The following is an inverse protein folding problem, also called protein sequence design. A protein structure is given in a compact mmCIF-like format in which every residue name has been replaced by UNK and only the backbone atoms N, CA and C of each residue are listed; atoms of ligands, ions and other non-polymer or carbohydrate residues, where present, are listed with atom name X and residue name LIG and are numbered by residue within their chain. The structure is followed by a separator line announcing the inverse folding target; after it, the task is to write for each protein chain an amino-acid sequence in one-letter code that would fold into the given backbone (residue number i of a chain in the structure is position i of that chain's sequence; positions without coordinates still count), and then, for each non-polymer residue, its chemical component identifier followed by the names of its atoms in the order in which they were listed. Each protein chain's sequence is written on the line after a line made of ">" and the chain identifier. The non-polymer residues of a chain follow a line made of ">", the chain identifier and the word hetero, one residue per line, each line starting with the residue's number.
data_IF_035437526673
#
_entry.id   IF_035437526673
#
_cell.length_a   1.000
_cell.length_b   1.000
_cell.length_c   1.000
_cell.angle_alpha   90.00
_cell.angle_beta   90.00
_cell.angle_gamma   90.00
#
_symmetry.space_group_name_H-M   'P 1'
#
loop_
_entity.id
_entity.type
_entity.pdbx_description
1 polymer ?
#
# COMPACT_ATOMS: atom_id res chain seq x y z
N UNK A 1 17.82 -14.17 -2.79
CA UNK A 1 16.67 -13.96 -1.94
C UNK A 1 16.33 -12.51 -2.16
N UNK A 2 15.15 -11.93 -2.47
CA UNK A 2 14.53 -11.24 -2.77
C UNK A 2 13.65 -10.91 -1.83
N UNK A 3 13.23 -9.55 -1.67
CA UNK A 3 12.64 -8.69 -0.65
C UNK A 3 11.58 -7.93 -1.53
N UNK A 4 10.08 -8.32 -1.55
CA UNK A 4 9.21 -8.01 -2.47
C UNK A 4 8.30 -7.35 -1.56
N UNK A 5 7.58 -7.47 -0.55
CA UNK A 5 6.71 -6.28 -0.02
C UNK A 5 6.76 -6.90 1.49
N UNK A 6 6.21 -5.76 2.16
CA UNK A 6 5.90 -5.96 3.81
C UNK A 6 4.11 -5.46 4.05
N UNK A 7 3.11 -6.14 4.20
CA UNK A 7 2.02 -5.56 3.83
C UNK A 7 1.22 -5.37 5.62
N UNK A 8 0.53 -4.22 5.64
CA UNK A 8 0.19 -3.33 6.47
C UNK A 8 -0.98 -3.51 6.94
N UNK A 9 -1.93 -4.32 7.41
CA UNK A 9 -3.46 -4.07 7.72
C UNK A 9 -3.88 -2.96 8.40
N UNK A 10 -4.71 -1.33 7.96
CA UNK A 10 -5.13 -0.20 8.10
C UNK A 10 -6.03 -0.16 8.45
N UNK A 11 -6.84 0.72 9.37
CA UNK A 11 -8.60 0.55 9.52
C UNK A 11 -9.01 2.05 9.05
N UNK A 12 -8.09 3.12 8.63
CA UNK A 12 -8.26 4.30 7.93
C UNK A 12 -7.36 3.75 7.09
N UNK A 13 -7.38 4.17 5.55
CA UNK A 13 -7.28 4.47 4.42
C UNK A 13 -6.24 5.70 3.99
N UNK A 14 -6.97 6.78 4.18
CA UNK A 14 -7.29 8.53 4.19
C UNK A 14 -6.22 8.78 5.46
N UNK A 15 -6.02 8.56 6.29
CA UNK A 15 -5.16 8.71 7.47
C UNK A 15 -4.14 7.74 7.35
N UNK A 16 -3.74 6.88 6.68
CA UNK A 16 -2.51 6.02 6.29
C UNK A 16 -1.87 6.70 5.23
N UNK A 17 -2.82 7.47 4.34
CA UNK A 17 -1.61 7.22 3.26
C UNK A 17 -1.71 9.45 3.35
N UNK A 18 -1.95 10.01 3.95
CA UNK A 18 -1.60 11.22 4.83
C UNK A 18 -0.02 10.63 5.75
N UNK A 19 -0.19 10.03 6.38
CA UNK A 19 1.02 9.50 6.40
C UNK A 19 2.11 9.05 5.84
N UNK A 20 1.99 7.57 5.06
CA UNK A 20 2.95 7.53 4.16
C UNK A 20 3.09 8.45 3.23
N UNK A 21 2.19 9.00 2.82
CA UNK A 21 2.78 9.58 1.39
C UNK A 21 2.80 10.85 1.54
N UNK A 22 2.13 11.55 2.33
CA UNK A 22 2.25 12.94 2.58
C UNK A 22 3.38 13.55 3.19
N UNK A 23 3.76 12.53 5.01
CA UNK A 23 4.22 12.92 6.03
C UNK A 23 5.99 11.98 5.49
N UNK A 24 5.89 10.69 5.10
CA UNK A 24 7.09 10.19 5.18
C UNK A 24 7.57 10.12 3.61
N UNK A 25 6.67 10.58 2.82
CA UNK A 25 7.12 10.52 1.04
C UNK A 25 7.16 9.49 0.66
N UNK A 26 6.38 8.40 0.95
CA UNK A 26 5.85 7.06 -0.46
C UNK A 26 5.11 7.62 -1.35
N UNK A 27 5.17 7.00 -2.45
CA UNK A 27 4.42 6.99 -3.63
C UNK A 27 4.01 5.50 -4.33
N UNK A 28 2.30 6.05 -4.23
CA UNK A 28 1.75 5.15 -4.58
C UNK A 28 2.01 4.54 -5.94
N UNK A 29 2.15 3.37 -6.28
CA UNK A 29 2.56 2.75 -7.62
C UNK A 29 1.24 1.98 -7.80
N UNK A 30 0.57 1.36 -7.17
CA UNK A 30 -0.59 0.49 -7.68
C UNK A 30 -1.49 0.50 -6.18
N UNK A 31 -2.94 0.42 -7.34
CA UNK A 31 -4.58 0.21 -6.09
C UNK A 31 -4.73 -0.44 -6.85
N UNK A 32 -5.36 -1.43 -5.92
CA UNK A 32 -6.19 -2.94 -6.61
C UNK A 32 -7.75 -2.46 -5.54
N UNK A 33 -9.03 -1.99 -6.26
CA UNK A 33 -10.21 -2.01 -5.32
C UNK A 33 -10.93 -3.61 -5.80
N UNK A 34 -11.58 -4.54 -4.57
CA UNK A 34 -12.26 -5.65 -4.61
C UNK A 34 -13.42 -5.80 -4.28
N UNK A 35 -14.64 -5.60 -4.88
CA UNK A 35 -15.70 -4.93 -4.42
C UNK A 35 -16.34 -6.27 -3.75
N UNK A 36 -16.18 -7.92 -4.67
CA UNK A 36 -16.69 -8.86 -4.16
C UNK A 36 -16.13 -9.27 -3.06
N UNK A 37 -14.95 -9.36 -2.48
CA UNK A 37 -14.02 -9.45 -1.55
C UNK A 37 -14.16 -8.06 -0.59
N UNK A 38 -14.74 -7.06 -0.52
CA UNK A 38 -15.00 -6.20 0.01
C UNK A 38 -13.33 -5.24 0.65
N UNK A 39 -12.93 -5.36 -0.29
CA UNK A 39 -11.08 -4.57 0.17
C UNK A 39 -10.29 -3.80 -1.02
N UNK A 40 -9.60 -2.95 0.08
CA UNK A 40 -8.80 -2.14 -0.88
C UNK A 40 -7.30 -2.43 -0.80
N UNK A 41 -5.93 -2.74 -1.67
CA UNK A 41 -4.99 -2.67 -1.37
C UNK A 41 -4.28 -1.38 -2.48
N UNK A 42 -3.09 -0.90 -1.13
CA UNK A 42 -2.61 0.22 -2.24
C UNK A 42 -1.04 0.06 -2.02
N UNK A 43 -0.36 0.09 -3.09
CA UNK A 43 1.09 -0.25 -2.79
C UNK A 43 2.08 0.52 -3.16
N UNK A 44 2.90 1.50 -2.23
CA UNK A 44 3.67 2.08 -2.27
C UNK A 44 5.10 1.82 -2.13
N UNK A 45 5.97 3.04 -2.58
CA UNK A 45 7.33 2.42 -2.54
C UNK A 45 8.32 3.76 -2.43
N UNK A 46 9.17 3.95 -1.91
CA UNK A 46 9.86 5.29 -1.57
C UNK A 46 10.14 5.69 -3.54
N UNK A 47 10.34 7.25 -3.35
CA UNK A 47 10.70 7.67 -4.47
C UNK A 47 12.22 7.24 -5.77
N UNK A 48 12.48 7.00 -4.92
CA UNK A 48 13.76 6.22 -5.93
C UNK A 48 13.90 4.96 -6.16
N UNK A 49 12.53 4.20 -5.89
CA UNK A 49 12.58 2.75 -6.35
C UNK A 49 11.44 2.40 -7.17
N UNK A 50 10.25 3.78 -7.38
CA UNK A 50 9.32 3.79 -8.12
C UNK A 50 9.25 3.39 -9.66
N UNK A 51 10.80 3.29 -10.11
CA UNK A 51 10.56 2.95 -11.78
C UNK A 51 10.69 1.54 -11.63
N UNK A 52 12.02 1.04 -10.34
CA UNK A 52 12.37 -0.69 -10.50
C UNK A 52 10.39 -0.97 -9.46
N UNK A 53 10.13 -0.79 -8.91
CA UNK A 53 8.90 -1.32 -7.89
C UNK A 53 7.32 -1.35 -9.57
N UNK A 54 7.34 -0.58 -10.15
CA UNK A 54 6.62 -0.78 -11.62
C UNK A 54 7.00 -1.86 -12.21
N UNK A 55 8.62 -1.92 -12.60
CA UNK A 55 8.86 -2.86 -13.34
C UNK A 55 8.53 -4.53 -12.62
N UNK A 56 9.19 -4.66 -11.46
CA UNK A 56 9.03 -5.33 -10.33
C UNK A 56 7.98 -6.41 -9.14
N UNK A 57 7.26 -5.27 -9.13
CA UNK A 57 6.24 -5.17 -7.98
C UNK A 57 7.08 -5.06 -6.60
N UNK A 58 8.15 -4.70 -6.80
CA UNK A 58 9.07 -4.56 -5.11
C UNK A 58 10.31 -3.75 -5.61
N UNK A 59 10.55 -3.07 -4.41
CA UNK A 59 10.20 -3.30 -2.71
C UNK A 59 9.27 -2.41 -2.83
N UNK A 60 7.83 -3.15 -2.16
CA UNK A 60 6.29 -2.49 -1.75
C UNK A 60 6.28 -2.17 -0.45
N UNK A 61 5.84 -1.31 0.31
CA UNK A 61 4.19 -1.35 1.66
C UNK A 61 3.42 -1.56 0.74
N UNK A 62 2.49 -2.18 1.10
CA UNK A 62 1.25 -2.96 0.82
C UNK A 62 0.44 -2.30 2.24
N UNK A 63 -0.53 -1.43 2.23
CA UNK A 63 -1.61 -1.16 2.84
C UNK A 63 -2.85 -2.01 2.38
N UNK A 64 -3.39 -2.76 3.21
CA UNK A 64 -4.36 -3.43 2.89
C UNK A 64 -5.79 -2.85 3.91
N UNK A 65 -6.63 -2.15 3.53
CA UNK A 65 -8.33 -1.96 3.80
C UNK A 65 -9.10 -2.73 3.47
N UNK A 66 -9.93 -3.37 4.60
CA UNK A 66 -10.93 -3.77 4.31
C UNK A 66 -12.07 -2.99 4.90
N UNK A 67 -13.35 -3.03 4.34
CA UNK A 67 -14.06 -1.92 3.82
C UNK A 67 -15.28 -2.18 4.81
N UNK A 68 -15.17 -3.83 5.63
CA UNK A 68 -15.82 -3.62 6.88
C UNK A 68 -14.79 -3.51 7.95
N UNK A 69 -14.80 -3.07 9.08
CA UNK A 69 -13.60 -2.98 9.74
C UNK A 69 -13.95 -3.78 11.29
N UNK A 70 -12.39 -4.52 10.90
CA UNK A 70 -12.73 -5.60 12.53
C UNK A 70 -11.46 -4.45 13.12
N UNK A 71 -11.71 -4.67 14.72
CA UNK A 71 -10.48 -3.84 15.60
C UNK A 71 -9.42 -4.37 15.72
N UNK A 72 -8.25 -3.96 15.33
CA UNK A 72 -6.52 -4.07 15.12
C UNK A 72 -6.03 -3.66 16.69
#
# INVERSE_FOLDING_TARGET
>A
MQYLHTMIRVSDLDQSLDFFCNKLGLVEVRRISNEAGRFTLVFLAAPQDVELARDRNAPLVELTYNWDPEPY
#
